data_IF_811510262496
#
_entry.id   IF_811510262496
#
_cell.length_a   1.000
_cell.length_b   1.000
_cell.length_c   1.000
_cell.angle_alpha   90.00
_cell.angle_beta   90.00
_cell.angle_gamma   90.00
#
_symmetry.space_group_name_H-M   'P 1'
#
loop_
_entity.id
_entity.type
_entity.pdbx_description
1 polymer ?
#
# COMPACT_ATOMS: atom_id res chain seq x y z
N UNK A 1 -7.67 7.89 -5.70
CA UNK A 1 -6.92 6.57 -6.75
C UNK A 1 -7.15 5.18 -5.96
N UNK A 2 -8.69 4.56 -6.32
CA UNK A 2 -8.36 3.44 -5.43
C UNK A 2 -8.33 2.29 -6.37
N UNK A 3 -7.48 1.12 -5.35
CA UNK A 3 -7.84 0.06 -6.09
C UNK A 3 -8.74 -0.40 -7.18
N UNK A 4 -9.52 -0.09 -6.86
CA UNK A 4 -10.53 0.08 -7.78
C UNK A 4 -10.58 0.20 -9.04
N UNK A 5 -10.27 1.66 -9.30
CA UNK A 5 -9.82 2.00 -10.79
C UNK A 5 -8.62 0.97 -11.55
N UNK A 6 -7.70 0.78 -10.74
CA UNK A 6 -6.47 0.05 -10.94
C UNK A 6 -6.45 -1.49 -11.04
N UNK A 7 -7.48 -1.77 -10.92
CA UNK A 7 -8.28 -3.23 -10.97
C UNK A 7 -8.99 -3.05 -12.01
N UNK A 8 -9.91 -1.85 -12.52
CA UNK A 8 -10.40 -1.96 -14.01
C UNK A 8 -9.95 -2.01 -14.94
N UNK A 9 -8.51 -1.32 -15.09
CA UNK A 9 -7.52 -0.80 -16.17
C UNK A 9 -6.88 -1.68 -16.36
N UNK A 10 -5.84 -2.44 -14.89
CA UNK A 10 -5.37 -3.45 -15.81
C UNK A 10 -5.95 -4.61 -14.79
N UNK A 11 -6.71 -5.77 -15.04
CA UNK A 11 -7.92 -6.26 -14.58
C UNK A 11 -6.57 -8.01 -14.47
N UNK A 12 -6.09 -7.89 -15.95
CA UNK A 12 -5.05 -9.17 -15.61
C UNK A 12 -3.77 -9.26 -14.80
N UNK A 13 -3.25 -7.76 -15.11
CA UNK A 13 -2.00 -7.62 -14.07
C UNK A 13 -2.18 -7.82 -12.72
N UNK A 14 -3.49 -7.33 -12.09
CA UNK A 14 -4.27 -7.03 -10.66
C UNK A 14 -4.00 -8.34 -10.46
N UNK A 15 -5.06 -9.22 -10.86
CA UNK A 15 -5.61 -10.28 -10.52
C UNK A 15 -4.45 -11.67 -10.55
N UNK A 16 -3.88 -11.28 -11.72
CA UNK A 16 -1.97 -12.30 -11.81
C UNK A 16 -1.30 -12.19 -10.53
N UNK A 17 -1.06 -10.74 -10.21
CA UNK A 17 0.05 -10.66 -8.83
C UNK A 17 -0.43 -11.37 -7.49
N UNK A 18 -2.09 -11.67 -7.58
CA UNK A 18 -2.92 -11.78 -5.97
C UNK A 18 -2.95 -13.28 -6.56
N UNK A 19 -2.49 -13.64 -7.71
CA UNK A 19 -2.87 -15.61 -7.85
C UNK A 19 -1.73 -15.64 -7.61
N UNK A 20 -0.43 -15.20 -8.11
CA UNK A 20 0.83 -15.59 -8.05
C UNK A 20 2.06 -15.45 -6.46
N UNK A 21 1.00 -14.64 -5.85
CA UNK A 21 1.85 -14.18 -4.52
C UNK A 21 0.87 -15.16 -3.49
N UNK A 22 1.89 -15.77 -2.05
CA UNK A 22 0.93 -17.02 -1.49
C UNK A 22 0.15 -15.58 -0.41
N UNK A 23 1.28 -14.74 -0.12
CA UNK A 23 1.10 -13.66 1.05
C UNK A 23 0.80 -12.12 0.33
N UNK A 24 -0.17 -11.35 0.47
CA UNK A 24 -0.13 -10.23 -0.51
C UNK A 24 -0.19 -9.21 1.04
N UNK A 25 0.86 -8.31 1.76
CA UNK A 25 0.66 -7.58 2.47
C UNK A 25 0.71 -6.15 1.66
N UNK A 26 -0.52 -4.97 2.35
CA UNK A 26 -0.66 -3.80 1.86
C UNK A 26 -0.60 -2.77 2.77
N UNK A 27 -0.31 -1.74 2.41
CA UNK A 27 0.22 -0.40 2.84
C UNK A 27 -0.64 0.85 2.60
N UNK A 28 -1.37 1.48 3.26
CA UNK A 28 -1.88 2.71 2.38
C UNK A 28 -0.45 3.83 2.65
N UNK A 29 -0.65 4.94 2.15
CA UNK A 29 -0.13 5.98 2.01
C UNK A 29 -0.90 6.98 2.89
N UNK A 30 -0.03 7.66 3.50
CA UNK A 30 -0.11 8.61 4.28
C UNK A 30 -0.14 9.89 4.21
N UNK A 31 -0.82 11.12 3.95
CA UNK A 31 -0.54 12.95 4.24
C UNK A 31 -0.38 13.09 5.31
N UNK A 32 0.79 13.81 5.62
CA UNK A 32 0.47 14.48 6.64
C UNK A 32 -0.51 16.23 6.32
N UNK A 33 -1.32 16.12 7.25
CA UNK A 33 -2.36 17.21 6.97
C UNK A 33 -1.90 18.43 7.77
N UNK A 34 -1.64 18.31 9.20
CA UNK A 34 -0.55 19.44 10.12
C UNK A 34 0.66 18.93 10.71
N UNK A 35 1.62 19.69 11.39
CA UNK A 35 2.64 19.46 12.30
C UNK A 35 3.45 18.21 11.64
N UNK A 36 3.75 18.50 10.36
CA UNK A 36 5.18 17.58 9.59
C UNK A 36 6.14 17.49 10.06
N UNK A 37 7.00 18.44 10.77
CA UNK A 37 7.99 18.87 11.56
C UNK A 37 8.22 18.34 12.92
N UNK A 38 6.90 18.60 13.40
CA UNK A 38 6.33 18.21 15.06
C UNK A 38 6.65 17.00 15.56
N UNK A 39 6.39 15.85 14.38
CA UNK A 39 6.84 14.32 14.54
C UNK A 39 8.08 14.50 15.35
N UNK A 40 9.22 15.30 14.94
CA UNK A 40 10.56 14.71 14.92
C UNK A 40 10.81 15.58 16.50
N UNK A 41 9.98 16.46 17.33
CA UNK A 41 10.42 17.05 18.53
C UNK A 41 9.14 16.29 19.32
N UNK A 42 8.39 15.63 19.23
CA UNK A 42 7.56 14.90 20.03
C UNK A 42 6.40 15.47 20.51
N UNK A 43 6.04 16.41 18.94
CA UNK A 43 4.88 17.36 18.82
C UNK A 43 3.60 16.15 18.30
N UNK A 44 2.34 16.87 18.44
CA UNK A 44 1.44 16.63 17.91
C UNK A 44 1.17 16.57 16.65
N UNK A 45 1.16 15.91 15.46
CA UNK A 45 0.99 15.93 14.18
C UNK A 45 -0.44 15.19 13.77
N UNK A 46 -1.21 16.16 12.41
CA UNK A 46 -2.37 15.41 12.25
C UNK A 46 -2.04 14.26 10.64
N UNK A 47 -2.29 13.65 11.06
CA UNK A 47 -2.19 12.12 9.14
C UNK A 47 -3.22 11.87 9.13
N UNK A 48 -3.34 11.91 7.66
CA UNK A 48 -4.77 11.27 6.84
C UNK A 48 -4.08 9.96 6.04
N UNK A 49 -4.92 8.88 6.29
CA UNK A 49 -4.54 7.82 5.56
C UNK A 49 -5.16 8.02 3.99
N UNK A 50 -4.31 8.25 2.54
CA UNK A 50 -4.85 7.97 1.41
C UNK A 50 -5.45 6.85 0.71
N UNK A 51 -6.31 6.91 0.02
CA UNK A 51 -6.60 5.46 -0.43
C UNK A 51 -5.27 4.65 -1.73
N UNK A 52 -4.59 5.35 -1.53
CA UNK A 52 -3.20 5.01 -2.56
C UNK A 52 -2.47 4.15 -1.57
N UNK A 53 -2.48 2.67 -1.66
CA UNK A 53 -1.66 1.76 -1.05
C UNK A 53 -0.55 1.03 -2.08
N UNK A 54 0.49 0.81 -1.24
CA UNK A 54 1.26 0.02 -1.95
C UNK A 54 1.12 -1.62 -1.18
N UNK A 55 1.42 -2.42 -2.49
CA UNK A 55 1.41 -3.90 -2.53
C UNK A 55 2.99 -4.48 -2.40
N UNK A 56 2.89 -5.14 -1.92
CA UNK A 56 4.14 -6.52 -1.95
C UNK A 56 3.78 -7.71 -1.83
N UNK A 57 3.70 -8.34 -2.38
CA UNK A 57 3.66 -9.81 -2.56
C UNK A 57 4.82 -10.59 -2.45
N UNK A 58 4.52 -11.80 -1.65
CA UNK A 58 6.02 -12.92 -1.06
C UNK A 58 4.94 -14.43 -1.76
N UNK A 59 6.55 -14.64 -2.59
CA UNK A 59 6.53 -15.78 -3.13
C UNK A 59 7.38 -16.86 -2.18
N UNK A 60 7.01 -18.12 -1.50
CA UNK A 60 7.64 -19.16 -0.82
C UNK A 60 8.58 -19.55 -1.92
N UNK A 61 9.65 -19.58 -1.97
CA UNK A 61 10.52 -20.11 -3.00
C UNK A 61 10.49 -21.30 -2.38
N UNK A 62 10.55 -22.64 -3.30
CA UNK A 62 10.75 -23.67 -3.07
C UNK A 62 12.27 -24.06 -3.00
N UNK A 63 12.39 -23.78 -2.24
CA UNK A 63 14.12 -24.40 -1.72
C UNK A 63 14.42 -25.54 -2.66
N UNK A 64 14.88 -25.97 -3.93
CA UNK A 64 15.40 -26.90 -4.15
C UNK A 64 16.85 -27.99 -3.56
#
# INVERSE_FOLDING_TARGET
>A
MNSKNLKKTYVQTYEKFFFENQTVISAPFVLNRSGDILNNYSGVGIKQKIPLRMYIGYTRSATK
#
